data_IF_555811098150
#
_entry.id   IF_555811098150
#
_cell.length_a   1.000
_cell.length_b   1.000
_cell.length_c   1.000
_cell.angle_alpha   90.00
_cell.angle_beta   90.00
_cell.angle_gamma   90.00
#
_symmetry.space_group_name_H-M   'P 1'
#
loop_
_entity.id
_entity.type
_entity.pdbx_description
1 polymer ?
#
# COMPACT_ATOMS: atom_id res chain seq x y z
N UNK A 1 -60.16 -18.42 0.95
CA UNK A 1 -58.73 -18.59 0.00
C UNK A 1 -58.52 -17.65 -0.47
N UNK A 2 -59.12 -16.50 -1.52
CA UNK A 2 -58.44 -15.67 -1.86
C UNK A 2 -57.84 -14.56 -1.27
N UNK A 3 -57.97 -14.24 -0.26
CA UNK A 3 -57.42 -13.19 0.68
C UNK A 3 -55.80 -13.92 1.25
N UNK A 4 -56.11 -15.05 1.11
CA UNK A 4 -54.55 -15.95 1.39
C UNK A 4 -53.25 -16.27 0.19
N UNK A 5 -54.39 -15.95 -1.07
CA UNK A 5 -53.93 -15.99 -2.39
C UNK A 5 -52.93 -15.25 -2.13
N UNK A 6 -53.46 -13.78 -2.49
CA UNK A 6 -53.07 -12.70 -2.07
C UNK A 6 -51.83 -12.04 -1.27
N UNK A 7 -52.10 -12.40 -0.18
CA UNK A 7 -51.17 -12.54 1.13
C UNK A 7 -49.76 -13.30 0.58
N UNK A 8 -50.08 -14.31 -0.09
CA UNK A 8 -48.49 -14.95 -0.71
C UNK A 8 -47.77 -14.51 -1.96
N UNK A 9 -48.74 -13.83 -2.59
CA UNK A 9 -48.51 -12.83 -3.90
C UNK A 9 -47.54 -11.86 -3.06
N UNK A 10 -48.13 -11.24 -1.93
CA UNK A 10 -47.37 -9.94 -2.00
C UNK A 10 -46.28 -10.71 -0.99
N UNK A 11 -46.06 -11.76 -0.32
CA UNK A 11 -44.78 -11.91 0.21
C UNK A 11 -43.73 -12.67 -0.96
N UNK A 12 -44.54 -13.01 -2.16
CA UNK A 12 -43.49 -13.66 -3.35
C UNK A 12 -42.70 -12.09 -3.80
N UNK A 13 -43.63 -10.75 -4.12
CA UNK A 13 -43.28 -9.81 -4.32
C UNK A 13 -42.31 -9.63 -3.45
N UNK A 14 -42.19 -9.00 -2.23
CA UNK A 14 -41.26 -8.84 -1.07
C UNK A 14 -40.37 -9.34 -1.24
N UNK A 15 -39.86 -10.75 -1.47
CA UNK A 15 -39.15 -11.51 -1.57
C UNK A 15 -38.67 -11.53 -2.91
N UNK A 16 -38.72 -11.43 -3.85
CA UNK A 16 -38.11 -10.94 -5.03
C UNK A 16 -37.39 -9.42 -5.10
N UNK A 17 -38.06 -8.68 -4.42
CA UNK A 17 -36.95 -7.29 -4.06
C UNK A 17 -36.28 -7.37 -3.07
N UNK A 18 -36.53 -8.34 -2.77
CA UNK A 18 -35.03 -8.16 -1.47
C UNK A 18 -33.74 -9.10 -1.74
N UNK A 19 -34.37 -10.00 -2.97
CA UNK A 19 -33.53 -10.90 -3.75
C UNK A 19 -32.61 -9.47 -4.83
N UNK A 20 -33.65 -9.08 -5.57
CA UNK A 20 -32.99 -7.69 -6.44
C UNK A 20 -31.85 -6.85 -5.61
N UNK A 21 -32.38 -6.72 -4.43
CA UNK A 21 -31.99 -5.28 -3.41
C UNK A 21 -30.57 -6.23 -3.33
N UNK A 22 -30.14 -7.28 -2.75
CA UNK A 22 -29.12 -7.78 -2.54
C UNK A 22 -28.38 -8.11 -3.44
N UNK A 23 -28.54 -8.09 -5.09
CA UNK A 23 -28.12 -8.25 -6.31
C UNK A 23 -26.89 -7.22 -6.28
N UNK A 24 -28.36 -6.15 -6.42
CA UNK A 24 -27.68 -4.38 -6.59
C UNK A 24 -26.34 -4.45 -5.14
N UNK A 25 -26.98 -4.88 -4.11
CA UNK A 25 -25.55 -4.28 -3.12
C UNK A 25 -24.41 -4.89 -3.37
N UNK A 26 -24.85 -6.11 -3.82
CA UNK A 26 -23.66 -7.27 -4.06
C UNK A 26 -22.92 -6.92 -5.25
N UNK A 27 -23.32 -6.55 -6.27
CA UNK A 27 -22.51 -5.65 -7.40
C UNK A 27 -22.12 -4.17 -7.43
N UNK A 28 -22.76 -3.44 -6.35
CA UNK A 28 -22.30 -1.76 -6.27
C UNK A 28 -20.83 -2.26 -5.19
N UNK A 29 -20.94 -3.34 -4.43
CA UNK A 29 -19.34 -3.67 -4.21
C UNK A 29 -18.52 -4.37 -4.74
N UNK A 30 -19.10 -4.74 -6.27
CA UNK A 30 -18.16 -5.66 -7.31
C UNK A 30 -18.59 -5.06 -8.78
N UNK A 31 -18.48 -3.34 -8.64
CA UNK A 31 -18.96 -3.10 -10.31
C UNK A 31 -17.13 -2.93 -10.27
N UNK A 32 -17.05 -3.83 -11.96
CA UNK A 32 -15.72 -3.08 -12.35
C UNK A 32 -15.93 -1.94 -12.02
N UNK A 33 -15.08 -0.89 -11.84
CA UNK A 33 -14.87 0.48 -12.11
C UNK A 33 -15.00 0.28 -13.68
N UNK A 34 -16.13 0.69 -14.20
CA UNK A 34 -16.21 0.77 -16.03
C UNK A 34 -15.90 2.32 -15.85
N UNK A 35 -15.15 3.00 -15.55
CA UNK A 35 -14.31 3.83 -15.82
C UNK A 35 -14.74 4.54 -17.37
N UNK A 36 -15.73 5.23 -17.09
CA UNK A 36 -16.13 6.03 -18.42
C UNK A 36 -15.33 7.48 -17.67
N UNK A 37 -14.83 7.55 -16.81
CA UNK A 37 -13.62 8.50 -16.11
C UNK A 37 -12.67 8.39 -17.22
N UNK A 38 -12.87 9.07 -18.65
CA UNK A 38 -11.46 8.91 -19.20
C UNK A 38 -10.19 9.95 -18.51
N UNK A 39 -10.03 9.41 -17.29
CA UNK A 39 -8.73 9.86 -16.67
C UNK A 39 -7.69 9.79 -17.35
N UNK A 40 -7.09 11.14 -18.01
CA UNK A 40 -5.67 10.74 -19.00
C UNK A 40 -4.94 10.20 -18.03
N UNK A 41 -4.50 9.94 -16.64
CA UNK A 41 -3.57 9.16 -15.92
C UNK A 41 -3.86 7.83 -15.44
N UNK A 42 -2.75 6.95 -15.58
CA UNK A 42 -3.15 5.74 -14.96
C UNK A 42 -1.76 5.28 -14.49
N UNK A 43 -1.67 4.50 -13.46
CA UNK A 43 -0.58 4.22 -12.65
C UNK A 43 -0.26 3.11 -13.26
N UNK A 44 1.30 2.95 -13.77
CA UNK A 44 1.70 1.82 -14.56
C UNK A 44 3.01 1.66 -13.44
N UNK A 45 3.26 0.90 -12.67
CA UNK A 45 3.95 0.42 -12.06
C UNK A 45 5.17 -0.39 -12.77
N UNK A 46 6.48 -0.02 -12.55
CA UNK A 46 7.13 -0.96 -12.92
C UNK A 46 7.88 -1.72 -12.02
N UNK A 47 7.68 -3.21 -12.32
CA UNK A 47 8.10 -4.15 -11.65
C UNK A 47 9.64 -4.28 -10.82
N UNK A 48 10.43 -3.59 -11.52
CA UNK A 48 11.46 -3.84 -10.90
C UNK A 48 11.83 -2.38 -10.76
N UNK A 49 11.57 -1.55 -10.04
CA UNK A 49 11.93 -0.12 -9.75
C UNK A 49 10.78 0.59 -8.55
N UNK A 50 11.00 1.47 -8.68
CA UNK A 50 10.56 2.31 -7.34
C UNK A 50 8.81 2.83 -7.84
N UNK A 51 8.20 2.12 -8.54
CA UNK A 51 6.46 2.01 -8.83
C UNK A 51 6.06 1.34 -7.49
N UNK A 52 6.33 0.09 -7.40
CA UNK A 52 5.80 -0.47 -6.67
C UNK A 52 6.22 -0.18 -5.18
N UNK A 53 7.59 0.11 -4.97
CA UNK A 53 7.85 0.51 -4.06
C UNK A 53 7.47 2.11 -2.65
N UNK A 54 7.12 2.89 -4.06
CA UNK A 54 6.78 3.57 -3.77
C UNK A 54 4.94 4.00 -3.36
N UNK A 55 4.34 2.57 -4.06
CA UNK A 55 2.51 2.56 -3.59
C UNK A 55 3.00 1.84 -2.08
N UNK A 56 4.34 0.91 -1.54
CA UNK A 56 3.93 0.50 -0.64
C UNK A 56 4.41 1.39 0.48
N UNK A 57 5.27 2.56 0.13
CA UNK A 57 5.44 3.70 1.22
C UNK A 57 4.11 4.52 1.47
N UNK A 58 3.25 4.69 -0.08
CA UNK A 58 2.08 5.36 0.75
C UNK A 58 1.05 4.33 1.39
N UNK A 59 1.14 3.05 1.47
CA UNK A 59 0.15 2.48 1.84
C UNK A 59 0.80 2.26 3.46
N UNK A 60 1.96 2.01 3.87
CA UNK A 60 2.64 2.10 5.35
C UNK A 60 2.23 3.62 5.80
N UNK A 61 2.81 4.62 5.05
CA UNK A 61 2.48 5.95 5.05
C UNK A 61 0.82 5.98 5.97
N UNK A 62 -0.22 5.22 5.32
CA UNK A 62 -1.54 5.48 5.59
C UNK A 62 -1.83 4.39 6.90
N UNK A 63 -0.67 2.97 6.96
CA UNK A 63 -0.55 2.29 8.27
C UNK A 63 -0.71 3.19 9.30
N UNK A 64 0.63 3.80 9.12
CA UNK A 64 0.97 4.43 10.67
C UNK A 64 0.14 5.65 10.98
N UNK A 65 -0.45 6.49 9.94
CA UNK A 65 -1.46 7.39 10.40
C UNK A 65 -2.40 7.05 11.39
N UNK A 66 -2.56 5.57 11.28
CA UNK A 66 -4.14 4.98 12.00
C UNK A 66 -4.91 5.99 12.23
N UNK A 67 -5.37 6.94 10.78
CA UNK A 67 -7.00 7.26 10.77
C UNK A 67 -7.49 6.30 10.16
N UNK A 68 -7.34 5.23 9.40
CA UNK A 68 -7.97 4.39 8.35
C UNK A 68 -8.70 3.12 9.62
N UNK A 69 -9.80 3.77 9.94
CA UNK A 69 -11.21 2.79 10.68
C UNK A 69 -11.52 1.29 9.94
N UNK A 70 -12.09 1.12 10.28
CA UNK A 70 -13.02 -0.18 10.12
C UNK A 70 -14.66 0.59 10.85
N UNK A 71 -15.97 -0.67 10.27
CA UNK A 71 -17.30 -0.05 10.72
C UNK A 71 -17.08 0.08 12.42
N UNK A 72 -16.68 -0.83 12.83
CA UNK A 72 -16.42 -0.80 13.80
C UNK A 72 -15.55 0.41 15.27
N UNK A 73 -14.77 0.91 14.48
CA UNK A 73 -14.41 2.04 14.62
C UNK A 73 -12.40 1.46 15.09
N UNK A 74 -12.33 0.55 14.60
CA UNK A 74 -10.80 -0.34 15.09
C UNK A 74 -9.76 0.00 14.04
N UNK A 75 -8.43 0.24 13.84
CA UNK A 75 -7.36 0.58 12.83
C UNK A 75 -7.41 -0.70 12.19
N UNK A 76 -7.63 -0.46 10.31
CA UNK A 76 -7.66 -1.51 9.39
C UNK A 76 -6.23 -1.88 9.56
N UNK A 77 -6.58 -3.00 9.57
CA UNK A 77 -4.86 -3.79 9.10
C UNK A 77 -4.04 -3.44 7.50
N UNK A 78 -2.65 -3.41 7.62
CA UNK A 78 -1.68 -2.89 6.90
C UNK A 78 -2.87 -3.56 5.12
N UNK A 79 -2.97 -4.88 5.80
CA UNK A 79 -3.60 -5.81 4.36
C UNK A 79 -4.94 -5.59 3.61
N UNK A 80 -5.58 -4.81 4.05
CA UNK A 80 -6.66 -4.20 3.75
C UNK A 80 -6.07 -3.04 2.97
N UNK A 81 -5.69 -2.44 3.55
CA UNK A 81 -5.23 -0.53 2.85
C UNK A 81 -4.18 -1.06 1.99
N UNK A 82 -3.61 -1.99 1.71
CA UNK A 82 -2.53 -2.51 0.45
C UNK A 82 -3.46 -2.92 -0.59
N UNK A 83 -4.55 -3.96 -0.36
CA UNK A 83 -6.07 -4.65 -1.47
C UNK A 83 -6.50 -3.26 -1.88
N UNK A 84 -6.88 -2.39 -0.84
CA UNK A 84 -7.51 -1.28 -1.44
C UNK A 84 -6.67 -0.37 -2.47
N UNK A 85 -5.84 -0.16 -2.27
CA UNK A 85 -4.71 0.45 -3.51
C UNK A 85 -4.42 -0.41 -4.69
N UNK A 86 -4.13 -1.65 -4.81
CA UNK A 86 -4.57 -2.75 -5.80
C UNK A 86 -5.61 -2.22 -5.97
N UNK A 87 -6.58 -2.11 -6.42
CA UNK A 87 -8.41 -2.25 -6.42
C UNK A 87 -8.08 -0.98 -7.05
N UNK A 88 -7.62 0.09 -6.66
CA UNK A 88 -8.05 1.96 -6.81
C UNK A 88 -7.18 1.74 -7.92
N UNK A 89 -6.00 1.17 -7.87
CA UNK A 89 -5.09 1.69 -9.05
C UNK A 89 -4.44 0.44 -10.04
N UNK A 90 -5.49 -0.45 -9.82
CA UNK A 90 -5.33 -1.72 -10.88
C UNK A 90 -4.06 -2.22 -11.05
N UNK A 91 -3.82 -1.99 -9.91
CA UNK A 91 -2.10 -3.16 -10.14
C UNK A 91 -2.43 -4.21 -8.21
N UNK A 92 -0.84 -4.71 -8.54
CA UNK A 92 -0.45 -5.78 -7.68
C UNK A 92 0.72 -5.13 -6.26
N UNK A 93 0.92 -5.65 -5.50
CA UNK A 93 1.88 -5.88 -4.92
C UNK A 93 2.38 -7.06 -4.85
N UNK A 94 1.87 -8.33 -5.88
CA UNK A 94 2.15 -9.29 -5.30
C UNK A 94 1.89 -10.22 -3.59
N UNK A 95 3.05 -9.65 -2.91
CA UNK A 95 3.30 -10.21 -1.47
C UNK A 95 3.44 -8.83 -0.85
N UNK A 96 2.32 -8.22 -0.13
CA UNK A 96 2.26 -6.58 0.30
C UNK A 96 3.17 -6.78 1.60
N UNK A 97 3.51 -7.57 2.52
CA UNK A 97 4.36 -8.00 3.25
C UNK A 97 5.48 -8.02 3.17
N UNK A 98 5.96 -8.83 2.01
CA UNK A 98 7.52 -8.50 1.77
C UNK A 98 7.48 -7.00 0.82
N UNK A 99 7.09 -6.53 -0.07
CA UNK A 99 7.00 -5.25 -0.17
C UNK A 99 6.87 -4.11 1.07
N UNK A 100 6.46 -4.46 1.96
CA UNK A 100 6.66 -3.59 3.52
C UNK A 100 7.87 -3.87 4.06
N UNK A 101 8.11 -5.18 3.97
CA UNK A 101 9.83 -5.39 4.45
C UNK A 101 10.80 -4.80 3.42
N UNK A 102 10.54 -4.94 2.20
CA UNK A 102 11.95 -4.37 1.25
C UNK A 102 11.78 -2.56 1.30
N UNK A 103 10.42 -2.19 1.81
CA UNK A 103 10.65 -0.43 2.01
C UNK A 103 11.82 -0.47 3.72
N UNK A 104 11.44 -0.98 4.54
CA UNK A 104 12.13 -0.90 5.76
C UNK A 104 13.38 -1.64 5.75
N UNK A 105 13.84 -2.33 4.60
CA UNK A 105 15.27 -2.47 4.08
C UNK A 105 16.39 -1.15 3.45
N UNK A 106 14.89 -0.45 2.69
CA UNK A 106 15.41 0.42 1.95
C UNK A 106 16.02 1.53 2.60
N UNK A 107 15.26 2.23 3.73
CA UNK A 107 15.14 3.33 4.58
C UNK A 107 16.51 3.63 5.09
N UNK A 108 16.93 2.64 6.13
CA UNK A 108 18.25 2.40 7.08
C UNK A 108 19.38 2.17 5.85
N UNK A 109 19.34 1.22 4.95
CA UNK A 109 20.47 1.36 4.04
C UNK A 109 20.82 2.44 3.47
N UNK A 110 20.09 3.49 3.03
CA UNK A 110 20.72 4.76 3.00
C UNK A 110 21.04 5.77 4.07
N UNK A 111 20.49 5.17 5.51
CA UNK A 111 21.28 5.85 6.69
C UNK A 111 22.51 5.14 6.67
N UNK A 112 22.59 3.75 6.80
CA UNK A 112 23.64 2.60 7.18
C UNK A 112 24.92 3.21 5.98
N UNK A 113 24.60 3.53 4.49
CA UNK A 113 25.30 3.99 3.65
C UNK A 113 25.55 5.14 4.21
N UNK A 114 25.34 6.25 4.39
CA UNK A 114 25.52 7.50 4.88
C UNK A 114 27.04 7.27 6.22
N UNK A 115 26.21 6.66 6.95
CA UNK A 115 26.98 6.22 8.18
C UNK A 115 28.34 5.54 7.51
N UNK A 116 28.43 4.62 6.92
CA UNK A 116 29.77 3.95 6.25
C UNK A 116 30.35 4.60 5.35
N UNK A 117 29.89 5.28 4.75
CA UNK A 117 30.48 6.81 4.12
C UNK A 117 31.58 7.54 4.72
N UNK A 118 30.47 8.05 5.89
CA UNK A 118 31.51 8.54 6.89
C UNK A 118 32.99 8.27 7.51
N UNK A 119 32.27 7.05 8.07
CA UNK A 119 33.34 6.16 8.78
C UNK A 119 34.46 5.79 7.73
N UNK A 120 34.42 5.86 6.66
CA UNK A 120 35.41 5.21 5.61
C UNK A 120 36.15 6.63 5.37
N UNK A 121 35.43 8.02 5.10
CA UNK A 121 36.13 8.92 5.15
C UNK A 121 36.86 9.50 6.63
N UNK A 122 36.59 9.36 7.69
CA UNK A 122 37.18 9.46 8.87
C UNK A 122 38.71 8.54 8.81
N UNK A 123 38.58 7.13 8.67
CA UNK A 123 39.84 6.48 8.61
C UNK A 123 40.59 6.98 7.54
N UNK A 124 40.10 7.39 6.50
CA UNK A 124 41.11 8.12 5.42
C UNK A 124 41.95 9.27 5.62
N UNK A 125 41.02 10.07 6.31
CA UNK A 125 41.40 11.22 7.27
C UNK A 125 42.44 11.21 8.03
N UNK A 126 42.05 9.98 9.18
CA UNK A 126 43.15 9.67 10.11
C UNK A 126 44.94 9.06 9.37
N UNK A 127 44.27 8.47 8.56
CA UNK A 127 45.48 7.50 7.85
C UNK A 127 46.57 8.68 6.95
N UNK A 128 45.92 9.88 6.43
CA UNK A 128 46.59 11.06 5.35
C UNK A 128 47.08 11.66 6.82
N UNK A 129 46.45 11.95 7.84
CA UNK A 129 47.28 12.59 9.47
C UNK A 129 48.14 11.94 9.43
N UNK A 130 48.73 10.36 9.66
CA UNK A 130 49.48 9.52 10.13
C UNK A 130 50.85 9.78 9.45
N UNK A 131 50.14 9.23 7.55
CA UNK A 131 51.53 10.07 7.05
C UNK A 131 52.03 11.15 6.83
N UNK A 132 51.17 11.99 6.75
CA UNK A 132 52.00 13.82 7.07
C UNK A 132 52.75 13.67 8.60
N UNK A 133 52.43 12.91 9.54
CA UNK A 133 53.26 13.22 11.08
C UNK A 133 54.57 12.48 10.53
N UNK A 134 54.71 11.35 9.94
CA UNK A 134 55.50 10.48 9.85
C UNK A 134 56.65 10.89 8.97
N UNK A 135 56.07 11.97 8.10
CA UNK A 135 56.70 12.42 7.18
C UNK A 135 57.57 13.87 7.28
N UNK A 136 56.74 14.62 8.59
CA UNK A 136 57.84 15.47 8.80
C UNK A 136 58.55 14.98 10.06
N UNK A 137 58.55 13.87 10.32
CA UNK A 137 59.81 13.46 11.69
C UNK A 137 61.23 13.21 10.92
N UNK A 138 61.50 12.97 9.54
CA UNK A 138 62.11 12.35 8.63
C UNK A 138 63.01 13.19 8.04
N UNK A 139 62.80 14.71 7.94
CA UNK A 139 62.84 15.89 7.54
C UNK A 139 64.36 16.71 7.98
#
# INVERSE_FOLDING_TARGET
MLKNVYLQKAIWYLNAEIELTKLIFSQSGRAPIQNSYNSKVYFAPNSKGLGIDSMGELALTLDLSKQFMDEEGKPVPFIHIAHTLEDAFNFTFGDAYKSKGRIFIRKPYNLTKALDYLKNLLTRESRNRKMKKDGSINA
#
